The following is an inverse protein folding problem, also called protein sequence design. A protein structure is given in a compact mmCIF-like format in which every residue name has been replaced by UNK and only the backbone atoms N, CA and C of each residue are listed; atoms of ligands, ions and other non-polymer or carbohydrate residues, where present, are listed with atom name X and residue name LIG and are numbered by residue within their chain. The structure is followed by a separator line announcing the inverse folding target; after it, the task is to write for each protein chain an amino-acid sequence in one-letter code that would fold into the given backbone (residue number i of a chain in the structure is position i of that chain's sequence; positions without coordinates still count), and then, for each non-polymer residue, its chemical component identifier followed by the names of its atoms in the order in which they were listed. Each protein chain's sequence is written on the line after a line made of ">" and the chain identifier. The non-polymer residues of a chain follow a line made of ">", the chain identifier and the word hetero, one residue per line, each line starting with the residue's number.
data_IF_139578765438
#
_entry.id   IF_139578765438
#
_cell.length_a   1.000
_cell.length_b   1.000
_cell.length_c   1.000
_cell.angle_alpha   90.00
_cell.angle_beta   90.00
_cell.angle_gamma   90.00
#
_symmetry.space_group_name_H-M   'P 1'
#
loop_
_entity.id
_entity.type
_entity.pdbx_description
1 polymer ?
#
# COMPACT_ATOMS: atom_id res chain seq x y z
N UNK A 1 19.83 1.46 -0.47
CA UNK A 1 18.84 2.33 -1.22
C UNK A 1 19.39 3.46 -2.27
N UNK A 2 18.55 4.29 -3.13
CA UNK A 2 19.30 4.72 -3.56
C UNK A 2 19.27 6.19 -2.72
N UNK A 3 20.46 6.86 -2.98
CA UNK A 3 21.12 6.92 -4.44
C UNK A 3 22.74 6.24 -3.72
N UNK A 4 22.75 5.03 -2.56
CA UNK A 4 24.20 4.68 -2.61
C UNK A 4 24.17 3.28 -3.24
N UNK A 5 23.09 3.09 -3.54
CA UNK A 5 22.71 1.68 -4.34
C UNK A 5 23.34 1.81 -5.91
N UNK A 6 22.76 2.86 -6.65
CA UNK A 6 23.28 3.36 -7.82
C UNK A 6 24.57 3.76 -8.00
N UNK A 7 25.03 3.90 -7.19
CA UNK A 7 26.71 4.89 -7.42
C UNK A 7 27.15 3.39 -7.61
N UNK A 8 27.31 2.06 -6.74
CA UNK A 8 27.69 0.81 -6.67
C UNK A 8 27.50 0.53 -7.99
N UNK A 9 26.41 0.62 -8.86
CA UNK A 9 26.36 -0.15 -10.00
C UNK A 9 27.42 0.19 -11.26
N UNK A 10 28.30 0.94 -11.11
CA UNK A 10 29.30 2.32 -11.58
C UNK A 10 28.72 2.40 -13.28
N UNK A 11 27.46 2.96 -13.16
CA UNK A 11 26.89 3.38 -14.37
C UNK A 11 27.85 4.55 -15.25
N UNK A 12 28.18 4.47 -16.87
CA UNK A 12 28.33 5.60 -16.90
C UNK A 12 28.08 6.86 -17.37
N UNK A 13 28.52 8.11 -17.11
CA UNK A 13 28.05 9.01 -17.04
C UNK A 13 27.31 9.37 -18.64
N UNK A 14 27.80 8.58 -19.37
CA UNK A 14 26.91 9.09 -21.07
C UNK A 14 26.29 7.67 -21.30
N UNK A 15 26.32 6.62 -20.42
CA UNK A 15 24.99 5.59 -20.93
C UNK A 15 23.64 6.62 -21.08
N UNK A 16 22.83 5.98 -21.19
CA UNK A 16 21.51 6.50 -21.62
C UNK A 16 20.82 6.12 -20.56
N UNK A 17 20.16 6.21 -19.48
CA UNK A 17 19.32 6.34 -18.69
C UNK A 17 17.59 6.22 -18.73
N UNK A 18 16.95 5.34 -18.88
CA UNK A 18 15.56 5.09 -19.08
C UNK A 18 14.84 5.26 -17.24
N UNK A 19 14.27 5.97 -16.60
CA UNK A 19 13.92 5.90 -15.29
C UNK A 19 12.61 5.77 -15.89
N UNK A 20 11.80 5.41 -14.46
CA UNK A 20 10.41 5.16 -14.17
C UNK A 20 10.13 4.69 -12.91
N UNK A 21 8.94 5.84 -12.39
CA UNK A 21 7.82 5.13 -11.09
C UNK A 21 6.48 4.75 -11.33
N UNK A 22 5.85 4.64 -10.04
CA UNK A 22 4.52 4.83 -10.25
C UNK A 22 3.70 6.32 -10.84
N UNK A 23 4.05 7.34 -10.45
CA UNK A 23 3.33 7.95 -10.94
C UNK A 23 4.67 9.87 -11.32
N UNK A 24 5.85 9.32 -11.59
CA UNK A 24 6.63 9.93 -12.26
C UNK A 24 7.58 10.93 -11.04
N UNK A 25 6.81 11.15 -9.94
CA UNK A 25 7.68 12.36 -9.16
C UNK A 25 8.97 11.46 -8.44
N UNK A 26 9.22 10.66 -8.09
CA UNK A 26 10.70 9.61 -7.57
C UNK A 26 11.39 9.95 -8.88
N UNK A 27 11.23 9.87 -9.90
CA UNK A 27 11.98 10.40 -11.37
C UNK A 27 12.12 11.78 -11.25
N UNK A 28 11.73 12.56 -11.11
CA UNK A 28 12.17 13.83 -10.99
C UNK A 28 13.23 14.33 -10.15
N UNK A 29 12.79 13.96 -8.92
CA UNK A 29 14.08 13.79 -7.70
C UNK A 29 15.37 13.32 -8.41
N UNK A 30 14.85 12.10 -8.60
CA UNK A 30 16.39 11.01 -9.22
C UNK A 30 16.70 11.94 -10.50
N UNK A 31 16.56 12.73 -11.25
CA UNK A 31 16.99 12.78 -12.50
C UNK A 31 17.30 14.32 -12.38
N UNK A 32 17.51 15.23 -11.05
CA UNK A 32 17.73 16.03 -10.65
C UNK A 32 19.16 16.18 -10.14
N UNK A 33 18.93 14.74 -8.97
CA UNK A 33 20.36 14.17 -8.53
C UNK A 33 21.01 13.45 -9.58
N UNK A 34 21.10 13.26 -10.93
CA UNK A 34 21.67 12.30 -11.74
C UNK A 34 22.61 13.23 -12.59
N UNK A 35 22.02 14.72 -12.75
CA UNK A 35 22.21 16.12 -13.26
C UNK A 35 23.41 16.43 -12.71
N UNK A 36 23.29 16.95 -11.26
CA UNK A 36 24.43 16.96 -10.50
C UNK A 36 25.19 16.24 -10.16
N UNK A 37 25.32 14.94 -10.77
CA UNK A 37 26.43 14.03 -10.66
C UNK A 37 27.26 13.90 -12.40
N UNK A 38 26.23 14.73 -13.30
CA UNK A 38 27.02 14.75 -14.54
C UNK A 38 26.75 13.35 -15.53
N UNK A 39 25.37 13.18 -15.17
CA UNK A 39 24.80 12.07 -16.05
C UNK A 39 24.04 13.28 -17.21
N UNK A 40 24.16 12.95 -18.40
CA UNK A 40 23.45 13.60 -19.24
C UNK A 40 22.17 13.22 -19.91
N UNK A 41 22.47 11.84 -20.16
CA UNK A 41 21.34 11.37 -21.33
C UNK A 41 20.56 10.47 -20.52
N UNK A 42 19.53 11.19 -19.18
CA UNK A 42 18.27 10.85 -18.48
C UNK A 42 17.08 11.15 -19.55
N UNK A 43 16.45 10.04 -19.40
CA UNK A 43 15.50 9.84 -20.31
C UNK A 43 14.36 9.41 -18.93
N UNK A 44 12.58 10.20 -18.49
CA UNK A 44 11.71 9.62 -17.44
C UNK A 44 10.61 9.80 -18.07
N UNK A 45 10.25 8.51 -17.53
CA UNK A 45 8.34 8.35 -18.23
C UNK A 45 7.57 9.29 -17.62
N UNK A 46 6.67 10.08 -18.35
CA UNK A 46 6.49 11.18 -18.05
C UNK A 46 4.93 10.25 -17.33
N UNK A 47 4.62 11.05 -16.31
CA UNK A 47 3.28 10.54 -15.76
C UNK A 47 3.82 9.17 -14.81
N UNK A 48 4.93 8.33 -15.10
CA UNK A 48 5.11 7.18 -14.77
C UNK A 48 4.27 5.95 -15.32
N UNK A 49 4.37 5.30 -14.68
CA UNK A 49 3.70 3.96 -15.16
C UNK A 49 1.92 3.86 -14.85
N UNK A 50 1.29 4.73 -14.23
CA UNK A 50 -0.06 4.83 -14.22
C UNK A 50 -0.21 5.76 -15.68
N UNK A 51 0.74 6.58 -16.03
CA UNK A 51 0.60 7.44 -17.62
C UNK A 51 0.54 6.55 -18.60
N UNK A 52 1.62 5.91 -18.55
CA UNK A 52 1.92 4.67 -19.83
C UNK A 52 0.59 3.76 -19.89
N UNK A 53 0.39 2.68 -18.50
CA UNK A 53 -0.93 2.22 -18.85
C UNK A 53 -2.35 2.55 -19.34
N UNK A 54 -2.21 3.97 -19.21
CA UNK A 54 -3.66 4.81 -18.91
C UNK A 54 -3.50 4.89 -21.08
N UNK A 55 -2.50 5.23 -21.05
CA UNK A 55 -2.11 5.51 -22.94
C UNK A 55 -2.25 4.38 -23.60
N UNK A 56 -1.32 3.46 -22.97
CA UNK A 56 -1.85 2.04 -23.48
C UNK A 56 -2.89 1.53 -23.40
N UNK A 57 -3.76 1.58 -22.99
CA UNK A 57 -5.35 0.98 -22.69
C UNK A 57 -6.09 1.95 -23.72
N UNK A 58 -6.24 3.40 -23.72
CA UNK A 58 -6.82 4.50 -24.68
C UNK A 58 -6.39 4.00 -25.42
N UNK A 59 -5.38 3.88 -25.94
CA UNK A 59 -4.84 4.11 -27.45
C UNK A 59 -5.27 2.04 -27.76
N UNK A 60 -5.18 1.80 -27.16
CA UNK A 60 -5.13 -0.04 -27.65
C UNK A 60 -3.87 -0.54 -28.33
N UNK A 61 -2.76 0.16 -27.66
CA UNK A 61 -1.44 -0.38 -28.08
C UNK A 61 -1.13 -1.31 -27.09
N UNK A 62 -0.56 -2.41 -27.48
CA UNK A 62 -0.10 -3.03 -26.19
C UNK A 62 0.92 -3.29 -25.93
N UNK A 63 0.87 -2.90 -24.25
CA UNK A 63 1.71 -2.79 -23.45
C UNK A 63 2.81 -3.74 -22.87
N UNK A 64 3.61 -3.36 -22.85
CA UNK A 64 5.09 -3.72 -22.64
C UNK A 64 5.72 -4.24 -20.70
N UNK A 65 4.85 -3.25 -20.02
CA UNK A 65 4.29 -3.59 -18.29
C UNK A 65 4.01 -5.49 -18.29
N UNK A 66 4.58 -6.07 -17.31
CA UNK A 66 4.80 -7.24 -17.10
C UNK A 66 4.08 -7.42 -15.36
N UNK A 67 2.99 -7.96 -15.14
CA UNK A 67 2.26 -8.21 -13.85
C UNK A 67 1.32 -6.44 -13.67
N UNK A 68 1.52 -6.57 -12.22
CA UNK A 68 0.64 -5.51 -11.99
C UNK A 68 1.28 -3.79 -11.47
N UNK A 69 0.98 -2.68 -11.41
CA UNK A 69 1.76 -1.69 -10.97
C UNK A 69 1.14 -1.55 -9.18
N UNK A 70 2.07 -1.39 -8.80
CA UNK A 70 1.91 -1.21 -7.20
C UNK A 70 1.32 0.36 -6.67
N UNK A 71 0.45 0.66 -6.13
CA UNK A 71 0.06 1.45 -5.71
C UNK A 71 -0.08 2.05 -3.88
N UNK A 72 0.16 3.12 -3.83
CA UNK A 72 0.53 3.54 -1.82
C UNK A 72 -1.15 4.09 -1.77
N UNK A 73 -2.16 2.94 -2.14
CA UNK A 73 -3.69 2.89 -0.99
C UNK A 73 -4.47 1.55 -1.53
N UNK A 74 -5.62 1.56 -0.87
CA UNK A 74 -6.09 0.00 -0.17
C UNK A 74 -6.62 -0.49 -1.22
N UNK A 75 -6.07 0.00 -2.53
CA UNK A 75 -6.29 -1.30 -3.81
C UNK A 75 -5.03 -2.35 -3.69
N UNK A 76 -3.66 -1.77 -3.43
CA UNK A 76 -2.16 -2.26 -3.50
C UNK A 76 -1.72 -2.23 -4.50
N UNK A 77 -2.30 -2.91 -5.60
CA UNK A 77 -1.97 -2.86 -6.88
C UNK A 77 -2.97 -2.07 -8.11
N UNK A 78 -2.92 -2.34 -9.51
CA UNK A 78 -3.65 -1.82 -10.40
C UNK A 78 -3.01 -2.84 -11.49
N UNK A 79 -4.08 -3.25 -12.50
CA UNK A 79 -3.89 -3.99 -13.56
C UNK A 79 -4.14 -3.02 -14.70
N UNK A 80 -3.72 -3.54 -15.64
CA UNK A 80 -3.49 -3.24 -17.34
C UNK A 80 -4.39 -2.05 -17.53
N UNK A 81 -5.49 -2.19 -16.78
CA UNK A 81 -6.79 -1.40 -17.12
C UNK A 81 -6.83 -0.31 -16.01
N UNK A 82 -5.83 -0.17 -14.83
CA UNK A 82 -5.83 0.86 -13.57
C UNK A 82 -7.06 0.29 -12.52
N UNK A 83 -7.96 -0.82 -13.26
CA UNK A 83 -8.32 -1.23 -11.70
C UNK A 83 -7.84 -2.10 -10.97
N UNK A 84 -8.64 -2.30 -9.40
CA UNK A 84 -7.37 -3.16 -8.22
C UNK A 84 -7.49 -4.24 -8.87
N UNK A 85 -5.79 -4.63 -8.38
CA UNK A 85 -5.53 -5.85 -9.19
C UNK A 85 -5.52 -7.00 -7.89
N UNK A 86 -4.99 -8.28 -8.02
CA UNK A 86 -5.66 -9.71 -7.34
C UNK A 86 -4.44 -9.70 -6.12
N UNK A 87 -3.98 -8.64 -5.66
CA UNK A 87 -3.18 -8.39 -4.72
C UNK A 87 -3.92 -7.62 -3.85
N UNK A 88 -3.67 -8.21 -2.32
CA UNK A 88 -4.11 -7.68 -0.99
C UNK A 88 -2.55 -6.80 -0.38
N UNK A 89 -2.77 -6.92 0.96
CA UNK A 89 -1.67 -6.08 1.92
C UNK A 89 -2.04 -7.15 3.01
N UNK A 90 -0.87 -7.57 3.63
CA UNK A 90 -0.70 -8.00 5.12
C UNK A 90 -0.59 -6.62 5.67
N UNK A 91 -1.79 -6.63 6.69
CA UNK A 91 -1.46 -5.33 7.89
C UNK A 91 -0.60 -5.35 8.44
N UNK A 92 0.14 -6.52 8.90
CA UNK A 92 1.24 -6.61 9.46
C UNK A 92 2.60 -6.17 9.23
N UNK A 93 2.63 -6.99 7.86
CA UNK A 93 4.27 -6.51 7.19
C UNK A 93 4.38 -5.37 6.36
N UNK A 94 2.92 -5.22 5.56
CA UNK A 94 2.88 -4.12 4.89
C UNK A 94 3.15 -4.98 2.94
N UNK A 95 3.58 -6.00 3.17
CA UNK A 95 3.57 -6.90 1.99
C UNK A 95 2.03 -7.33 1.32
N UNK A 96 2.28 -6.89 0.01
CA UNK A 96 1.63 -7.84 -0.72
C UNK A 96 1.34 -9.25 -0.75
N UNK A 97 0.11 -9.59 -0.24
CA UNK A 97 -0.06 -11.11 -0.86
C UNK A 97 -1.53 -11.75 -1.90
N UNK A 98 -1.52 -12.61 -2.23
CA UNK A 98 -2.18 -12.91 -2.93
C UNK A 98 -3.44 -14.16 -2.11
N UNK A 99 -4.66 -14.40 -2.36
CA UNK A 99 -5.79 -15.25 -2.38
C UNK A 99 -5.28 -16.30 -1.68
N UNK A 100 -4.18 -16.89 -2.72
CA UNK A 100 -3.69 -17.92 -2.46
C UNK A 100 -2.25 -18.02 -0.78
N UNK A 101 -2.02 -17.16 -0.65
CA UNK A 101 -0.84 -16.63 0.44
C UNK A 101 -1.83 -16.79 1.67
N UNK A 102 -3.03 -16.13 1.65
CA UNK A 102 -3.85 -15.93 2.96
C UNK A 102 -4.20 -17.53 3.33
N UNK A 103 -4.27 -18.78 2.33
CA UNK A 103 -4.18 -20.01 2.56
C UNK A 103 -3.28 -20.42 3.31
N UNK A 104 -1.86 -20.00 3.61
CA UNK A 104 -0.65 -20.47 4.10
C UNK A 104 -1.28 -20.65 5.81
N UNK A 105 -0.89 -21.74 6.22
CA UNK A 105 -0.85 -22.38 7.70
C UNK A 105 -0.42 -20.61 8.39
N UNK A 106 0.42 -19.81 8.26
CA UNK A 106 1.14 -18.70 8.67
C UNK A 106 0.21 -17.17 8.89
N UNK A 107 -0.56 -17.42 7.97
CA UNK A 107 -1.90 -16.26 7.67
C UNK A 107 -2.94 -16.32 8.50
N UNK A 108 -2.77 -15.13 9.54
CA UNK A 108 -3.95 -14.32 9.99
C UNK A 108 -4.24 -13.17 9.86
N UNK A 109 -5.61 -13.17 9.95
CA UNK A 109 -5.69 -11.80 9.04
C UNK A 109 -5.50 -10.65 10.30
N UNK A 110 -4.97 -9.71 9.71
CA UNK A 110 -4.37 -8.11 10.51
C UNK A 110 -3.17 -8.17 11.61
N UNK A 111 -2.69 -10.11 11.64
CA UNK A 111 -1.77 -10.10 12.06
C UNK A 111 -0.29 -11.17 12.07
N UNK A 112 -0.37 -11.66 10.53
CA UNK A 112 0.58 -12.51 10.02
C UNK A 112 0.21 -12.97 8.83
N UNK A 113 1.42 -12.88 8.06
CA UNK A 113 1.54 -13.68 6.82
C UNK A 113 2.59 -14.96 6.61
N UNK A 114 2.80 -15.55 5.66
CA UNK A 114 4.13 -16.44 5.36
C UNK A 114 5.53 -15.71 5.19
N UNK A 115 5.85 -14.34 4.95
CA UNK A 115 6.16 -13.18 4.95
C UNK A 115 6.99 -13.12 6.38
N UNK A 116 6.49 -12.64 7.43
CA UNK A 116 6.77 -12.24 8.27
C UNK A 116 6.04 -12.89 9.99
N UNK A 117 5.58 -13.67 9.81
CA UNK A 117 5.15 -14.71 10.60
C UNK A 117 6.29 -14.68 11.92
N UNK A 118 7.54 -15.05 11.29
CA UNK A 118 9.16 -15.47 12.42
C UNK A 118 9.36 -14.27 12.73
N UNK A 119 8.98 -12.87 11.69
CA UNK A 119 9.72 -11.47 11.70
C UNK A 119 9.55 -10.52 12.70
N UNK A 120 8.29 -11.01 13.27
CA UNK A 120 7.56 -10.20 14.63
C UNK A 120 7.83 -11.14 16.04
N UNK A 121 7.62 -10.46 16.63
CA UNK A 121 7.95 -10.59 18.23
C UNK A 121 6.43 -10.70 18.96
N UNK A 122 6.35 -10.73 20.13
CA UNK A 122 5.35 -10.78 20.97
C UNK A 122 4.66 -9.55 21.39
N UNK A 123 5.30 -8.94 21.18
CA UNK A 123 4.86 -7.76 21.85
C UNK A 123 3.77 -6.89 20.61
N UNK A 124 4.94 -7.03 19.31
CA UNK A 124 4.12 -6.56 18.06
C UNK A 124 2.91 -7.35 17.80
N UNK A 125 2.97 -8.62 17.85
CA UNK A 125 1.86 -9.70 17.67
C UNK A 125 0.60 -9.31 18.33
N UNK A 126 0.99 -8.88 19.86
CA UNK A 126 0.01 -8.71 20.53
C UNK A 126 -0.93 -7.11 20.32
N UNK A 127 0.52 -6.27 19.67
CA UNK A 127 -0.58 -4.66 19.04
C UNK A 127 -1.24 -5.06 18.11
N UNK A 128 -0.79 -5.83 16.82
CA UNK A 128 -1.66 -6.38 15.65
C UNK A 128 -3.11 -7.19 15.86
N UNK A 129 -2.76 -7.59 16.96
CA UNK A 129 -4.52 -8.53 17.59
C UNK A 129 -5.36 -7.50 18.05
N UNK A 130 -4.89 -7.07 18.64
CA UNK A 130 -5.76 -5.82 19.39
C UNK A 130 -6.32 -4.97 18.37
N UNK A 131 -5.46 -4.27 17.25
CA UNK A 131 -5.58 -3.42 15.95
C UNK A 131 -6.90 -4.47 15.15
N UNK A 132 -6.58 -5.76 15.21
CA UNK A 132 -7.50 -6.16 14.03
C UNK A 132 -8.47 -6.50 15.07
N UNK A 133 -8.63 -7.18 16.15
CA UNK A 133 -10.06 -6.65 17.19
C UNK A 133 -10.81 -5.59 17.11
N UNK A 134 -10.26 -3.97 17.08
CA UNK A 134 -10.67 -3.03 17.04
C UNK A 134 -11.39 -3.03 15.63
N UNK A 135 -11.33 -3.16 14.45
CA UNK A 135 -11.41 -3.51 13.19
C UNK A 135 -12.36 -4.31 13.20
N UNK A 136 -12.33 -5.41 13.47
CA UNK A 136 -13.69 -6.57 13.91
C UNK A 136 -15.29 -5.50 14.47
N UNK A 137 -14.67 -5.51 15.51
CA UNK A 137 -15.88 -4.53 16.22
C UNK A 137 -16.49 -3.39 15.94
N UNK A 138 -15.85 -2.57 14.89
CA UNK A 138 -15.72 -1.23 14.10
C UNK A 138 -17.23 -2.00 12.93
N UNK A 139 -16.59 -3.45 12.39
CA UNK A 139 -17.47 -3.80 11.48
C UNK A 139 -18.85 -4.53 11.92
N UNK A 140 -19.09 -5.44 12.97
CA UNK A 140 -20.10 -5.39 13.81
C UNK A 140 -20.73 -4.46 13.89
N UNK A 141 -20.57 -3.15 13.96
CA UNK A 141 -21.36 -2.11 14.70
C UNK A 141 -21.77 -1.36 13.06
N UNK A 142 -21.08 -1.80 12.04
CA UNK A 142 -21.92 -1.27 10.43
C UNK A 142 -20.31 0.43 10.55
N UNK A 143 -19.78 0.45 11.20
CA UNK A 143 -18.69 1.14 11.00
C UNK A 143 -17.60 1.42 10.74
N UNK A 144 -16.82 2.59 9.97
CA UNK A 144 -16.25 2.47 9.58
C UNK A 144 -14.45 2.86 10.50
N UNK A 145 -13.76 1.95 10.68
CA UNK A 145 -12.55 1.90 12.14
C UNK A 145 -11.44 3.13 11.51
N UNK A 146 -11.67 3.65 10.06
CA UNK A 146 -10.17 4.12 9.69
C UNK A 146 -10.57 5.42 8.11
N UNK A 147 -10.54 6.63 8.57
CA UNK A 147 -10.91 7.97 7.88
C UNK A 147 -12.72 8.08 7.74
N UNK A 148 -13.14 7.16 8.48
CA UNK A 148 -14.89 7.62 8.75
C UNK A 148 -15.15 8.89 9.81
N UNK A 149 -16.30 9.68 10.06
CA UNK A 149 -16.95 10.61 11.00
C UNK A 149 -16.63 10.41 11.98
N UNK A 150 -15.11 10.09 12.59
CA UNK A 150 -14.90 9.31 13.78
C UNK A 150 -15.91 10.33 15.21
N UNK A 151 -16.08 11.58 14.73
CA UNK A 151 -16.51 12.83 15.50
C UNK A 151 -18.12 12.43 15.92
N UNK A 152 -19.02 12.18 14.93
CA UNK A 152 -20.12 11.48 14.69
C UNK A 152 -20.83 10.76 15.28
N UNK A 153 -19.63 9.26 15.42
CA UNK A 153 -20.05 8.04 15.72
C UNK A 153 -19.01 7.94 17.47
N UNK A 154 -18.35 8.80 17.68
CA UNK A 154 -18.43 9.37 19.28
C UNK A 154 -19.31 9.61 20.34
N UNK A 155 -19.97 10.27 19.36
CA UNK A 155 -21.10 11.18 20.10
C UNK A 155 -22.32 10.21 20.46
N UNK A 156 -22.64 9.75 18.75
CA UNK A 156 -23.38 8.62 19.62
C UNK A 156 -23.10 7.65 20.16
N UNK A 157 -22.05 6.95 20.22
CA UNK A 157 -21.49 5.92 21.36
C UNK A 157 -21.39 6.44 22.79
N UNK A 158 -21.41 7.39 23.12
CA UNK A 158 -21.66 8.33 24.57
C UNK A 158 -23.00 8.63 24.65
N UNK A 159 -24.05 8.32 23.55
CA UNK A 159 -25.17 8.32 23.93
C UNK A 159 -25.83 6.98 24.29
N UNK A 160 -25.55 6.13 23.85
CA UNK A 160 -25.78 4.60 24.08
C UNK A 160 -25.11 3.37 25.05
N UNK A 161 -23.86 4.16 25.56
CA UNK A 161 -23.14 3.75 26.41
C UNK A 161 -24.17 4.41 27.96
N UNK A 162 -24.62 5.63 27.39
CA UNK A 162 -25.65 6.54 28.70
C UNK A 162 -26.88 6.11 28.84
N UNK A 163 -27.12 5.40 27.59
CA UNK A 163 -28.68 4.76 27.66
C UNK A 163 -28.86 3.24 28.41
N UNK A 164 -28.13 2.56 27.53
CA UNK A 164 -27.34 1.15 28.39
C UNK A 164 -27.28 0.95 29.69
N UNK A 165 -26.41 2.49 30.52
CA UNK A 165 -26.40 2.51 31.79
C UNK A 165 -27.58 2.81 32.45
N UNK A 166 -28.16 3.44 31.90
CA UNK A 166 -29.63 4.21 32.82
C UNK A 166 -30.53 2.50 32.80
N UNK A 167 -30.50 1.78 31.59
CA UNK A 167 -31.40 0.99 31.43
C UNK A 167 -30.67 -0.81 32.52
N UNK A 168 -29.82 -0.24 32.79
CA UNK A 168 -29.45 -1.41 33.56
C UNK A 168 -29.80 -1.15 35.42
N UNK A 169 -29.57 0.45 35.47
CA UNK A 169 -30.03 0.64 36.33
C UNK A 169 -31.71 0.63 36.78
N UNK A 170 -32.19 0.60 36.04
CA UNK A 170 -33.64 0.44 36.54
C UNK A 170 -34.25 -1.40 36.88
N UNK A 171 -33.65 -2.04 36.06
CA UNK A 171 -33.89 -3.61 36.17
C UNK A 171 -33.01 -3.67 37.37
#
# INVERSE_FOLDING_TARGET
>A
EFPNKFEKMKISKNDTLAIYCTGGIRCEKAAGYLYQKGYKNIYQLKGGIINYLSHSRDKKIQSKWNGECFVFDNRVSVNHQLEKGQYDQCYACRMPITVEDKLHEHYQQGISCHHCFDKTNAEQKARYIERQHQIDLAKERGEEHIGGEMKELIEQHRIEKKKQRVQKEKN
#
